data_IF_235027109854
#
_entry.id   IF_235027109854
#
_cell.length_a   1.000
_cell.length_b   1.000
_cell.length_c   1.000
_cell.angle_alpha   90.00
_cell.angle_beta   90.00
_cell.angle_gamma   90.00
#
_symmetry.space_group_name_H-M   'P 1'
#
loop_
_entity.id
_entity.type
_entity.pdbx_description
1 polymer ?
#
# COMPACT_ATOMS: atom_id res chain seq x y z
N UNK A 1 18.99 11.29 73.74
CA UNK A 1 20.00 9.94 74.21
C UNK A 1 18.98 8.94 73.92
N UNK A 2 20.25 8.21 73.55
CA UNK A 2 20.19 6.71 73.03
C UNK A 2 20.17 6.55 71.54
N UNK A 3 21.54 6.23 71.37
CA UNK A 3 22.05 5.82 69.93
C UNK A 3 22.01 3.95 70.28
N UNK A 4 21.53 3.74 68.59
CA UNK A 4 21.31 2.18 68.96
C UNK A 4 21.80 2.32 66.93
N UNK A 5 23.10 1.77 66.42
CA UNK A 5 23.37 1.05 65.54
C UNK A 5 23.63 -0.90 65.69
N UNK A 6 23.98 -1.38 65.33
CA UNK A 6 24.22 -1.58 63.47
C UNK A 6 23.41 -2.79 62.86
N UNK A 7 23.45 -3.07 61.57
CA UNK A 7 24.69 -3.98 61.24
C UNK A 7 23.52 -5.12 60.90
N UNK A 8 23.63 -6.60 60.03
CA UNK A 8 24.21 -6.34 58.41
C UNK A 8 23.38 -6.98 57.63
N UNK A 9 24.73 -6.89 56.27
CA UNK A 9 25.11 -7.91 55.05
C UNK A 9 23.96 -8.75 54.65
N UNK A 10 23.51 -8.82 53.63
CA UNK A 10 23.33 -10.13 52.94
C UNK A 10 23.40 -10.02 51.63
N UNK A 11 24.47 -11.01 51.64
CA UNK A 11 24.85 -10.82 49.76
C UNK A 11 23.77 -11.94 49.31
N UNK A 12 23.26 -11.95 48.10
CA UNK A 12 22.50 -12.67 47.34
C UNK A 12 23.21 -12.33 46.16
N UNK A 13 23.74 -14.05 45.69
CA UNK A 13 24.21 -14.33 44.49
C UNK A 13 23.32 -13.80 43.23
N UNK A 14 24.02 -13.37 42.15
CA UNK A 14 23.30 -12.98 40.93
C UNK A 14 23.05 -14.57 40.22
N UNK A 15 22.19 -15.04 39.97
CA UNK A 15 21.95 -16.13 39.36
C UNK A 15 21.62 -15.63 38.23
N UNK A 16 22.68 -15.93 37.10
CA UNK A 16 22.28 -15.47 35.11
C UNK A 16 21.63 -16.78 34.90
N UNK A 17 20.53 -16.45 34.58
CA UNK A 17 19.91 -17.16 33.89
C UNK A 17 19.72 -17.48 32.83
N UNK A 18 21.05 -17.98 31.88
CA UNK A 18 20.88 -17.74 30.29
C UNK A 18 19.50 -18.62 29.58
N UNK A 19 18.78 -17.62 29.30
CA UNK A 19 17.57 -18.52 28.22
C UNK A 19 18.13 -18.64 27.16
N UNK A 20 18.72 -19.74 26.85
CA UNK A 20 19.16 -20.17 25.30
C UNK A 20 17.07 -20.02 24.89
N UNK A 21 17.02 -19.11 23.98
CA UNK A 21 15.67 -18.77 23.09
C UNK A 21 15.87 -19.86 21.97
N UNK A 22 15.91 -20.65 21.41
CA UNK A 22 15.66 -21.78 20.70
C UNK A 22 14.32 -21.22 19.39
N UNK A 23 15.15 -19.95 18.53
CA UNK A 23 13.87 -19.73 17.65
C UNK A 23 13.88 -20.39 16.56
N UNK A 24 12.52 -21.75 17.01
CA UNK A 24 12.19 -21.87 15.77
C UNK A 24 12.29 -21.08 14.27
N UNK A 25 12.86 -21.10 13.45
CA UNK A 25 12.44 -20.14 12.38
C UNK A 25 11.83 -20.86 11.28
N UNK A 26 10.20 -19.97 11.12
CA UNK A 26 9.66 -20.87 10.19
C UNK A 26 10.19 -21.36 9.05
N UNK A 27 10.14 -22.47 8.17
CA UNK A 27 10.54 -22.61 7.13
C UNK A 27 9.85 -22.31 6.38
N UNK A 28 10.39 -21.39 5.47
CA UNK A 28 9.68 -20.21 4.25
C UNK A 28 9.77 -21.26 3.53
N UNK A 29 7.92 -21.63 2.96
CA UNK A 29 7.46 -22.45 1.84
C UNK A 29 8.42 -21.56 0.61
N UNK A 30 9.11 -22.14 -0.31
CA UNK A 30 9.53 -21.77 -1.58
C UNK A 30 8.72 -22.33 -2.06
N UNK A 31 7.76 -21.48 -2.47
CA UNK A 31 6.94 -21.36 -3.52
C UNK A 31 7.03 -21.33 -5.30
N UNK A 32 7.32 -22.15 -6.11
CA UNK A 32 7.68 -22.63 -7.07
C UNK A 32 7.75 -20.87 -7.69
N UNK A 33 9.01 -20.60 -8.42
CA UNK A 33 9.33 -19.55 -9.01
C UNK A 33 7.78 -18.54 -9.48
N UNK A 34 7.80 -17.61 -8.96
CA UNK A 34 7.21 -16.79 -9.80
C UNK A 34 8.65 -15.73 -10.66
N UNK A 35 8.46 -15.69 -11.57
CA UNK A 35 9.49 -15.16 -12.01
C UNK A 35 9.80 -13.61 -12.55
N UNK A 36 10.10 -13.43 -10.79
CA UNK A 36 10.22 -11.88 -10.39
C UNK A 36 11.39 -11.23 -11.39
N UNK A 37 10.48 -10.18 -11.96
CA UNK A 37 11.26 -9.52 -13.27
C UNK A 37 11.77 -8.56 -11.82
N UNK A 38 12.94 -8.63 -11.90
CA UNK A 38 14.22 -7.61 -10.91
C UNK A 38 14.07 -6.20 -11.09
N UNK A 39 13.12 -5.56 -11.56
CA UNK A 39 12.95 -3.71 -11.19
C UNK A 39 12.16 -3.70 -10.43
N UNK A 40 12.52 -2.81 -9.57
CA UNK A 40 12.01 -1.83 -8.73
C UNK A 40 10.77 -0.97 -9.00
N UNK A 41 9.77 -1.33 -8.44
CA UNK A 41 8.34 -0.45 -8.72
C UNK A 41 7.81 -0.05 -7.44
N UNK A 42 6.69 1.12 -7.52
CA UNK A 42 5.98 1.74 -6.50
C UNK A 42 5.44 2.42 -6.97
N UNK A 43 4.45 2.68 -5.88
CA UNK A 43 2.77 3.66 -6.18
C UNK A 43 2.45 4.02 -5.12
N UNK A 44 2.51 5.19 -5.23
CA UNK A 44 2.01 6.25 -3.88
C UNK A 44 0.99 6.72 -3.86
N UNK A 45 0.10 7.60 -2.83
CA UNK A 45 -1.05 8.31 -3.15
C UNK A 45 -2.49 7.73 -2.69
N UNK A 46 -3.11 8.16 -3.07
CA UNK A 46 -3.83 9.09 -4.20
C UNK A 46 -3.08 10.88 -3.34
N UNK A 47 -2.98 11.34 -5.02
CA UNK A 47 -2.43 12.63 -4.81
C UNK A 47 -3.67 13.25 -5.40
N UNK A 48 -3.98 14.12 -4.38
CA UNK A 48 -5.57 15.14 -5.30
C UNK A 48 -4.77 16.44 -6.03
N UNK A 49 -6.05 16.05 -7.16
CA UNK A 49 -5.45 17.23 -7.92
C UNK A 49 -6.66 17.75 -8.54
N UNK A 50 -8.12 17.22 -8.10
CA UNK A 50 -8.85 18.59 -7.70
C UNK A 50 -9.97 17.77 -6.56
N UNK A 51 -9.44 18.61 -5.89
CA UNK A 51 -10.86 18.66 -4.89
C UNK A 51 -11.61 19.45 -4.28
N UNK A 52 -12.94 19.18 -4.57
CA UNK A 52 -13.98 19.73 -4.75
C UNK A 52 -14.56 20.82 -3.62
N UNK A 53 -14.40 19.99 -2.12
CA UNK A 53 -14.25 20.58 -1.47
C UNK A 53 -13.54 21.30 -0.29
N UNK A 54 -12.40 21.12 -0.85
CA UNK A 54 -11.24 21.58 -0.11
C UNK A 54 -10.49 20.86 0.95
N UNK A 55 -11.02 19.93 1.73
CA UNK A 55 -10.85 18.98 2.65
C UNK A 55 -9.38 18.70 2.81
N UNK A 56 -8.68 18.49 1.78
CA UNK A 56 -7.53 17.53 1.93
C UNK A 56 -7.59 15.69 2.05
N UNK A 57 -9.20 15.77 1.54
CA UNK A 57 -9.23 13.76 1.68
C UNK A 57 -9.91 13.61 0.16
N UNK A 58 -9.63 12.47 0.05
CA UNK A 58 -10.59 11.93 -1.26
C UNK A 58 -11.90 11.74 -0.83
N UNK A 59 -12.62 12.77 -1.79
CA UNK A 59 -14.55 12.33 -1.66
C UNK A 59 -14.55 11.89 -3.03
N UNK A 60 -15.93 11.39 -3.32
CA UNK A 60 -16.27 10.99 -4.31
C UNK A 60 -16.28 12.66 -4.89
N UNK A 61 -16.62 12.24 -6.50
CA UNK A 61 -16.30 13.60 -7.47
C UNK A 61 -15.12 14.29 -7.44
N UNK A 62 -14.20 14.04 -6.78
CA UNK A 62 -12.92 14.57 -6.68
C UNK A 62 -11.70 14.02 -7.67
N UNK A 63 -10.86 14.34 -8.38
CA UNK A 63 -9.57 13.47 -9.15
C UNK A 63 -8.61 14.00 -8.66
N UNK A 64 -7.79 12.21 -9.08
CA UNK A 64 -6.99 11.88 -8.13
C UNK A 64 -5.57 11.56 -9.04
N UNK A 65 -4.55 11.61 -8.42
CA UNK A 65 -3.79 10.69 -9.18
C UNK A 65 -2.44 10.07 -8.11
N UNK A 66 -1.38 9.61 -8.86
CA UNK A 66 -0.45 8.83 -7.97
C UNK A 66 0.94 8.93 -8.48
N UNK A 67 1.39 8.79 -7.39
CA UNK A 67 3.25 9.14 -7.73
C UNK A 67 3.59 7.50 -8.03
N UNK A 68 4.41 7.08 -9.25
CA UNK A 68 4.24 5.62 -9.13
C UNK A 68 6.01 5.97 -9.90
N UNK A 69 6.54 4.58 -9.77
CA UNK A 69 7.88 4.49 -10.28
C UNK A 69 8.14 2.95 -10.30
N UNK A 70 8.74 2.58 -12.00
CA UNK A 70 9.07 1.43 -12.59
C UNK A 70 10.28 1.45 -13.34
N UNK A 71 11.21 0.57 -13.25
CA UNK A 71 12.25 -0.04 -13.82
C UNK A 71 11.52 -1.47 -15.21
N UNK A 72 10.67 -2.26 -14.42
CA UNK A 72 10.33 -3.32 -15.19
C UNK A 72 9.53 -2.92 -16.68
N UNK A 73 9.10 -2.00 -16.54
CA UNK A 73 8.60 -1.51 -18.36
C UNK A 73 8.59 -0.47 -18.43
N UNK A 74 8.70 -0.23 -19.61
CA UNK A 74 8.26 1.66 -20.51
C UNK A 74 7.01 1.59 -20.78
N UNK A 75 6.02 1.04 -20.40
CA UNK A 75 4.35 0.83 -20.77
C UNK A 75 3.84 0.31 -19.56
N UNK A 76 3.99 1.04 -18.49
CA UNK A 76 2.93 0.89 -17.27
C UNK A 76 1.93 1.19 -17.28
N UNK A 77 0.69 0.04 -16.65
CA UNK A 77 -0.64 0.73 -16.15
C UNK A 77 -0.99 0.89 -14.82
N UNK A 78 -1.86 2.00 -14.86
CA UNK A 78 -2.41 1.82 -13.41
C UNK A 78 -4.14 1.29 -13.91
N UNK A 79 -4.16 0.56 -12.46
CA UNK A 79 -6.38 0.21 -12.52
C UNK A 79 -6.23 0.45 -11.37
N UNK A 80 -7.57 1.42 -11.06
CA UNK A 80 -7.85 1.98 -10.00
C UNK A 80 -9.15 0.75 -10.05
N UNK A 81 -9.52 0.51 -8.96
CA UNK A 81 -10.74 0.05 -8.74
C UNK A 81 -11.27 0.18 -7.70
N UNK A 82 -12.35 0.52 -6.99
CA UNK A 82 -13.07 0.74 -6.14
C UNK A 82 -14.60 0.04 -5.92
N UNK A 83 -14.49 0.06 -4.13
CA UNK A 83 -15.69 -1.20 -4.27
C UNK A 83 -16.53 -0.62 -2.77
N UNK A 84 -17.66 -0.62 -2.38
CA UNK A 84 -18.49 -0.41 -1.10
C UNK A 84 -19.72 0.26 -1.35
N UNK A 85 -20.81 -0.53 -0.60
CA UNK A 85 -22.26 0.30 -0.93
C UNK A 85 -23.38 0.43 -1.95
N UNK A 86 -22.56 -0.83 -2.72
CA UNK A 86 -23.48 -0.77 -4.44
C UNK A 86 -22.17 0.12 -5.48
N UNK A 87 -21.24 0.27 -4.82
CA UNK A 87 -19.78 1.39 -6.05
C UNK A 87 -19.68 -0.53 -6.66
N UNK A 88 -18.98 0.08 -8.18
CA UNK A 88 -18.58 -0.47 -9.12
C UNK A 88 -17.65 0.48 -9.99
N UNK A 89 -16.82 0.89 -9.16
CA UNK A 89 -15.83 1.83 -10.28
C UNK A 89 -14.38 0.98 -11.09
N UNK A 90 -14.18 0.59 -12.06
CA UNK A 90 -13.24 0.06 -12.63
C UNK A 90 -12.49 1.18 -13.68
N UNK A 91 -11.13 1.45 -13.39
CA UNK A 91 -10.65 2.65 -14.65
C UNK A 91 -9.18 1.61 -14.83
N UNK A 92 -8.81 2.23 -15.94
CA UNK A 92 -7.43 1.81 -16.69
C UNK A 92 -6.88 3.05 -17.11
N UNK A 93 -5.42 3.51 -16.94
CA UNK A 93 -4.38 4.28 -17.55
C UNK A 93 -3.31 3.81 -17.56
N UNK A 94 -2.54 3.84 -18.98
CA UNK A 94 -2.02 3.30 -19.64
C UNK A 94 -1.34 4.31 -20.96
N UNK A 95 0.29 3.98 -20.67
CA UNK A 95 1.09 4.53 -21.55
C UNK A 95 1.17 3.53 -22.79
N UNK A 96 0.89 3.67 -24.06
CA UNK A 96 0.92 3.14 -25.09
C UNK A 96 0.91 3.53 -26.47
N UNK A 97 1.44 2.97 -27.14
CA UNK A 97 1.95 3.44 -28.36
C UNK A 97 0.15 4.45 -28.96
N UNK A 98 0.26 5.57 -29.18
CA UNK A 98 -0.84 6.22 -29.91
C UNK A 98 -1.76 6.78 -28.95
N UNK A 99 -1.28 6.78 -27.62
CA UNK A 99 -1.96 6.98 -26.20
C UNK A 99 -1.76 8.47 -25.97
N UNK A 100 -3.37 9.30 -26.72
CA UNK A 100 -2.93 10.76 -26.18
C UNK A 100 -3.26 11.07 -24.36
N UNK A 101 -4.02 9.80 -24.13
CA UNK A 101 -4.08 10.17 -22.46
C UNK A 101 -2.37 9.97 -21.87
N UNK A 102 -1.92 10.69 -21.60
CA UNK A 102 -0.97 11.41 -20.72
C UNK A 102 -0.74 11.29 -19.31
N UNK A 103 -2.22 11.80 -18.78
CA UNK A 103 -2.49 12.07 -18.17
C UNK A 103 -3.21 10.71 -16.71
N UNK A 104 -2.47 10.73 -15.70
CA UNK A 104 -3.07 9.57 -14.97
C UNK A 104 -3.69 10.07 -14.00
N UNK A 105 -4.87 11.01 -14.46
CA UNK A 105 -5.84 11.55 -13.16
C UNK A 105 -6.83 10.54 -13.45
N UNK A 106 -7.89 10.21 -12.49
CA UNK A 106 -8.81 9.27 -12.52
C UNK A 106 -9.82 10.07 -11.28
N UNK A 107 -10.83 10.23 -11.79
CA UNK A 107 -12.44 11.15 -11.47
C UNK A 107 -12.38 10.20 -10.87
N UNK A 108 -12.77 10.36 -9.58
CA UNK A 108 -13.58 9.47 -8.42
C UNK A 108 -15.46 9.32 -8.35
N UNK A 109 -15.76 8.84 -9.99
CA UNK A 109 -16.62 8.96 -10.01
C UNK A 109 -17.27 8.09 -11.67
N UNK A 110 -18.38 7.19 -11.30
CA UNK A 110 -18.65 6.77 -12.85
C UNK A 110 -20.23 6.53 -13.17
N UNK A 111 -20.72 6.14 -13.86
CA UNK A 111 -22.23 5.30 -14.11
C UNK A 111 -22.75 5.03 -13.02
N UNK A 112 -21.91 3.84 -12.56
CA UNK A 112 -22.32 2.67 -11.76
C UNK A 112 -21.68 3.45 -9.56
N UNK A 113 -21.30 4.48 -9.80
CA UNK A 113 -20.55 5.12 -8.60
C UNK A 113 -21.40 6.84 -8.45
N UNK A 114 -22.28 7.17 -8.07
CA UNK A 114 -23.02 7.97 -8.02
C UNK A 114 -22.75 8.61 -6.99
N UNK A 115 -22.41 8.40 -6.18
CA UNK A 115 -22.74 8.93 -4.41
C UNK A 115 -21.40 7.97 -3.28
N UNK A 116 -21.12 8.38 -2.78
CA UNK A 116 -20.79 7.50 -1.24
C UNK A 116 -19.62 7.16 -1.06
N UNK A 117 -19.29 6.65 0.15
CA UNK A 117 -17.45 6.43 0.24
C UNK A 117 -17.80 5.07 -0.05
N UNK A 118 -16.13 4.59 -0.30
CA UNK A 118 -15.96 3.27 -0.88
C UNK A 118 -13.94 3.35 -0.68
N UNK A 119 -13.71 2.08 -0.59
CA UNK A 119 -12.33 1.32 -0.71
C UNK A 119 -11.92 1.23 -1.77
N UNK A 120 -10.73 2.09 -2.08
CA UNK A 120 -10.29 2.02 -3.69
C UNK A 120 -8.69 1.07 -3.54
N UNK A 121 -8.31 0.48 -4.42
CA UNK A 121 -7.02 0.27 -4.93
C UNK A 121 -6.61 0.24 -6.08
N UNK A 122 -5.77 1.18 -6.07
CA UNK A 122 -4.80 1.28 -7.35
C UNK A 122 -3.79 0.45 -7.30
N UNK A 123 -3.14 -0.49 -8.54
CA UNK A 123 -2.56 -1.06 -8.62
C UNK A 123 -1.93 -0.49 -10.15
N UNK A 124 -0.46 -0.71 -9.75
CA UNK A 124 0.74 -0.53 -11.16
C UNK A 124 0.94 -1.77 -11.58
N UNK A 125 0.89 -1.86 -12.98
CA UNK A 125 1.39 -3.38 -13.43
C UNK A 125 2.08 -2.95 -14.85
N UNK A 126 1.98 -4.14 -15.81
CA UNK A 126 2.56 -4.23 -16.82
C UNK A 126 1.40 -5.38 -17.70
N UNK A 127 1.11 -5.40 -18.98
CA UNK A 127 0.61 -6.37 -19.86
C UNK A 127 1.85 -7.46 -19.93
N UNK A 128 1.99 -8.91 -20.11
CA UNK A 128 2.93 -9.37 -20.23
C UNK A 128 1.57 -10.48 -21.36
N UNK A 129 2.68 -11.63 -22.29
CA UNK A 129 1.97 -12.41 -22.93
C UNK A 129 1.59 -13.54 -21.97
N UNK A 130 1.34 -13.19 -20.45
CA UNK A 130 0.75 -14.21 -20.19
C UNK A 130 -0.69 -13.80 -19.19
N UNK A 131 -1.16 -12.31 -19.86
CA UNK A 131 -1.89 -11.43 -18.96
C UNK A 131 -0.97 -10.24 -17.81
N UNK A 132 -1.95 -9.88 -17.27
CA UNK A 132 -1.93 -8.26 -16.45
C UNK A 132 -0.96 -8.83 -15.34
N UNK A 133 0.24 -8.47 -15.25
CA UNK A 133 1.35 -8.69 -14.15
C UNK A 133 1.46 -7.19 -12.92
N UNK A 134 1.07 -7.59 -11.94
CA UNK A 134 1.16 -5.88 -10.99
C UNK A 134 2.35 -6.39 -10.28
N UNK A 135 2.89 -5.07 -10.22
CA UNK A 135 4.09 -4.96 -10.12
C UNK A 135 4.35 -3.94 -8.20
N UNK A 136 3.75 -2.82 -8.14
CA UNK A 136 3.04 -2.72 -7.06
C UNK A 136 1.55 -2.28 -6.02
N UNK A 137 1.17 -2.10 -5.75
CA UNK A 137 -0.29 -1.06 -4.98
C UNK A 137 -0.42 -0.34 -4.14
N UNK A 138 -1.20 0.28 -4.05
CA UNK A 138 -1.73 1.07 -2.79
C UNK A 138 -2.70 1.03 -2.47
N UNK A 139 -3.09 1.25 -1.55
CA UNK A 139 -4.99 1.47 -1.05
C UNK A 139 -5.65 2.48 -0.24
N UNK A 140 -6.85 3.08 -0.57
CA UNK A 140 -6.75 4.58 -0.06
C UNK A 140 -8.77 4.65 0.55
N UNK A 141 -9.15 4.96 1.32
CA UNK A 141 -10.55 5.45 1.32
C UNK A 141 -11.33 6.58 0.72
N UNK A 142 -12.07 6.73 -0.01
CA UNK A 142 -12.53 7.62 -0.63
C UNK A 142 -14.09 8.11 0.18
N UNK A 143 -14.16 9.64 1.02
CA UNK A 143 -15.91 9.87 1.72
C UNK A 143 -16.71 10.33 0.64
N UNK A 144 -17.72 10.25 1.31
CA UNK A 144 -18.78 10.53 0.57
C UNK A 144 -19.16 11.91 0.07
#
# INVERSE_FOLDING_TARGET
MKIRKPTPAGAVLAGVVLVLSLGLVPAAFAGKGHQTTSGSSSITGPVMVVDSNGNGLANWGDTVAFNMSTTATAQPYVHLVCSGNGIGYDSWKGVFAGSLDTNWNFVLASGGWTSGAGDCTATLGMYTKRGFNQLASTSFHVDA
#
